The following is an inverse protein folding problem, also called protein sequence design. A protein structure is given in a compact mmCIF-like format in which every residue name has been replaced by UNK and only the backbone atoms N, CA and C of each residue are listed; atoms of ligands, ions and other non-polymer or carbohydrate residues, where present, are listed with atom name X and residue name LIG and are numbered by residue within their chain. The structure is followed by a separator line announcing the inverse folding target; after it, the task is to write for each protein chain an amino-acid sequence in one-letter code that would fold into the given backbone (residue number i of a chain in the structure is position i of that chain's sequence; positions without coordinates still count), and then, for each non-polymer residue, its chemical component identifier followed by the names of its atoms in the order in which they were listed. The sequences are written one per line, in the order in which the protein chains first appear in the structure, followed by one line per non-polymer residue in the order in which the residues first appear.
data_IF_629108539946
#
_entry.id   IF_629108539946
#
_cell.length_a   1.000
_cell.length_b   1.000
_cell.length_c   1.000
_cell.angle_alpha   90.00
_cell.angle_beta   90.00
_cell.angle_gamma   90.00
#
_symmetry.space_group_name_H-M   'P 1'
#
loop_
_entity.id
_entity.type
_entity.pdbx_description
1 polymer ?
#
# COMPACT_ATOMS: atom_id res chain seq x y z
N UNK A 1 -14.10 15.77 3.67
CA UNK A 1 -12.48 15.95 4.30
C UNK A 1 -11.72 14.56 4.06
N UNK A 2 -10.79 14.73 3.50
CA UNK A 2 -9.95 13.37 3.36
C UNK A 2 -8.69 13.38 4.64
N UNK A 3 -8.09 12.55 4.90
CA UNK A 3 -6.84 12.43 5.81
C UNK A 3 -5.94 11.21 4.93
N UNK A 4 -5.10 12.01 4.81
CA UNK A 4 -3.82 10.64 4.24
C UNK A 4 -3.01 9.85 5.51
N UNK A 5 -3.12 8.76 5.75
CA UNK A 5 -2.52 8.06 6.68
C UNK A 5 -1.73 7.05 6.05
N UNK A 6 -0.10 6.52 7.05
CA UNK A 6 0.40 5.03 6.51
C UNK A 6 -0.10 4.10 7.72
N UNK A 7 -0.60 2.77 7.07
CA UNK A 7 -0.58 1.91 7.96
C UNK A 7 0.20 1.67 9.36
N UNK A 8 1.45 1.53 8.54
CA UNK A 8 2.56 1.81 9.86
C UNK A 8 2.74 2.74 10.65
N UNK A 9 2.37 4.13 10.19
CA UNK A 9 2.63 4.98 11.17
C UNK A 9 1.29 5.29 12.58
N UNK A 10 0.10 4.39 11.87
CA UNK A 10 -1.11 5.10 12.23
C UNK A 10 -1.37 4.12 13.47
N UNK A 11 -1.00 3.37 14.05
CA UNK A 11 -0.44 2.36 14.92
C UNK A 11 0.56 2.02 15.73
N UNK A 12 1.33 2.59 15.24
CA UNK A 12 3.02 1.41 14.96
C UNK A 12 3.18 2.11 16.60
N UNK A 13 3.41 2.87 17.37
CA UNK A 13 3.28 3.50 18.90
C UNK A 13 3.23 2.70 19.56
N UNK A 14 3.71 2.31 20.54
CA UNK A 14 3.46 1.08 21.27
C UNK A 14 2.42 1.52 22.77
N UNK A 15 1.95 3.11 22.83
CA UNK A 15 0.81 3.82 23.35
C UNK A 15 -0.20 4.35 22.85
N UNK A 16 -0.61 3.23 21.46
CA UNK A 16 -1.79 3.10 20.23
C UNK A 16 -2.87 2.40 21.11
N UNK A 17 -2.02 1.28 21.96
CA UNK A 17 -3.56 0.41 22.32
C UNK A 17 -3.93 -0.03 21.50
N UNK A 18 -3.54 -0.72 20.91
CA UNK A 18 -3.98 -1.96 19.46
C UNK A 18 -2.85 -3.12 19.77
N UNK A 19 -3.52 -4.22 19.39
CA UNK A 19 -3.35 -5.25 19.71
C UNK A 19 -2.29 -5.98 18.56
N UNK A 20 -2.26 -5.43 17.29
CA UNK A 20 -1.63 -5.39 16.22
C UNK A 20 -1.26 -3.84 15.65
N UNK A 21 0.24 -3.41 16.36
CA UNK A 21 0.72 -2.20 16.23
C UNK A 21 1.22 -2.31 14.37
N UNK A 22 1.08 -1.47 13.61
CA UNK A 22 1.74 -1.48 12.18
C UNK A 22 1.22 -2.31 11.49
N UNK A 23 -0.15 -2.63 11.25
CA UNK A 23 -0.27 -3.49 11.02
C UNK A 23 -1.89 -3.73 10.19
N UNK A 24 -2.77 -3.93 9.01
CA UNK A 24 -4.01 -3.46 8.86
C UNK A 24 -4.80 -3.93 9.69
N UNK A 25 -4.57 -4.97 10.64
CA UNK A 25 -5.71 -5.08 11.57
C UNK A 25 -5.68 -4.29 12.79
N UNK A 26 -4.83 -3.79 13.07
CA UNK A 26 -4.69 -2.71 14.15
C UNK A 26 -5.17 -1.24 13.70
N UNK A 27 -5.40 -1.01 12.60
CA UNK A 27 -6.29 -0.15 11.35
C UNK A 27 -7.76 -0.36 11.61
N UNK A 28 -7.86 -2.14 11.85
CA UNK A 28 -9.58 -2.49 11.62
C UNK A 28 -9.61 -2.65 13.48
N UNK A 29 -9.09 -2.23 14.19
CA UNK A 29 -9.62 -2.41 15.63
C UNK A 29 -10.01 -1.09 16.12
N UNK A 30 -11.46 -1.70 17.11
CA UNK A 30 -12.30 -0.31 17.85
C UNK A 30 -12.28 -0.22 19.27
N UNK A 31 -12.15 0.54 19.59
CA UNK A 31 -12.26 0.92 21.36
C UNK A 31 -10.51 1.03 21.68
N UNK A 32 -10.07 1.25 20.69
CA UNK A 32 -8.37 1.12 21.36
C UNK A 32 -8.02 2.64 22.22
N UNK A 33 -7.77 2.89 22.77
CA UNK A 33 -7.14 4.04 23.74
C UNK A 33 -5.46 4.53 24.05
N UNK A 34 -5.02 5.64 23.93
CA UNK A 34 -3.61 5.49 24.78
C UNK A 34 -3.71 5.55 26.02
N UNK A 35 -2.66 5.68 26.83
CA UNK A 35 -2.73 5.62 28.42
C UNK A 35 -3.41 6.67 28.99
N UNK A 36 -3.70 7.58 28.71
CA UNK A 36 -4.34 8.79 29.08
C UNK A 36 -5.56 9.05 28.75
N UNK A 37 -6.36 7.47 27.70
CA UNK A 37 -7.84 7.36 27.62
C UNK A 37 -8.15 8.05 26.39
N UNK A 38 -7.67 8.87 25.44
CA UNK A 38 -8.06 9.39 24.53
C UNK A 38 -8.38 8.15 23.50
N UNK A 39 -8.89 8.10 22.74
CA UNK A 39 -9.09 7.45 21.27
C UNK A 39 -8.11 7.70 20.44
N UNK A 40 -7.58 6.25 19.81
CA UNK A 40 -6.43 6.10 18.73
C UNK A 40 -7.13 5.27 17.36
N UNK A 41 -6.02 4.87 16.48
CA UNK A 41 -6.18 4.38 15.62
C UNK A 41 -7.74 4.82 14.91
N UNK A 42 -8.63 3.84 14.54
CA UNK A 42 -10.11 3.75 13.79
C UNK A 42 -10.70 4.83 14.53
N UNK A 43 -10.84 4.93 15.63
CA UNK A 43 -11.94 5.77 16.36
C UNK A 43 -11.19 6.87 16.45
N UNK A 44 -9.97 7.46 16.85
CA UNK A 44 -9.64 8.61 16.59
C UNK A 44 -9.87 9.27 14.97
N UNK A 45 -9.46 8.53 14.22
CA UNK A 45 -9.92 8.70 12.83
C UNK A 45 -11.53 9.29 12.40
N UNK A 46 -11.87 8.71 13.05
CA UNK A 46 -14.04 8.86 13.18
C UNK A 46 -13.96 10.27 13.89
N UNK A 47 -12.98 10.30 14.70
CA UNK A 47 -13.54 11.52 15.60
C UNK A 47 -13.62 12.79 14.94
N UNK A 48 -12.47 12.73 14.00
CA UNK A 48 -11.84 14.28 13.14
C UNK A 48 -12.72 14.42 12.69
N UNK A 49 -13.96 13.76 11.82
CA UNK A 49 -15.20 13.83 11.17
C UNK A 49 -14.74 14.29 9.68
N UNK A 50 -13.85 13.04 9.66
CA UNK A 50 -13.17 12.80 8.14
C UNK A 50 -14.39 11.61 7.07
N UNK A 51 -14.59 12.10 6.20
CA UNK A 51 -15.37 11.19 4.77
C UNK A 51 -14.58 10.37 4.78
N UNK A 52 -13.50 10.04 4.01
CA UNK A 52 -12.60 9.48 3.56
C UNK A 52 -11.33 9.52 4.19
N UNK A 53 -10.20 8.30 4.45
CA UNK A 53 -8.75 8.21 4.59
C UNK A 53 -8.07 8.00 2.56
N UNK A 54 -7.73 8.38 2.37
CA UNK A 54 -6.09 8.44 1.44
C UNK A 54 -5.02 7.38 2.27
N UNK A 55 -5.00 6.27 1.96
CA UNK A 55 -4.03 5.02 2.60
C UNK A 55 -3.13 5.44 1.97
N UNK A 56 -1.32 5.53 2.28
CA UNK A 56 -0.35 5.63 1.33
C UNK A 56 -0.07 4.18 0.92
N UNK A 57 0.59 4.05 -0.22
CA UNK A 57 1.14 2.75 -1.24
C UNK A 57 0.80 1.41 -0.53
N UNK A 58 -0.31 0.83 -0.02
CA UNK A 58 -0.31 -1.03 0.56
C UNK A 58 -0.47 -1.76 -0.34
N UNK A 59 0.10 -1.55 -1.69
CA UNK A 59 0.29 -2.68 -2.61
C UNK A 59 1.81 -3.09 -2.43
N UNK A 60 3.22 -4.27 -2.96
CA UNK A 60 3.74 -4.68 -2.37
C UNK A 60 4.87 -4.15 -2.88
N UNK A 61 5.59 -3.47 -1.85
CA UNK A 61 7.19 -2.44 -2.34
C UNK A 61 8.29 -3.27 -1.76
N UNK A 62 9.52 -3.12 -2.53
CA UNK A 62 11.02 -3.97 -2.49
C UNK A 62 11.65 -3.48 -1.08
N UNK A 63 11.66 -2.51 -0.35
CA UNK A 63 12.68 -1.87 0.23
C UNK A 63 12.42 -2.53 1.98
N UNK A 64 11.47 -2.96 2.19
CA UNK A 64 10.79 -3.81 3.17
C UNK A 64 10.93 -5.56 3.20
N UNK A 65 12.10 -5.89 3.66
CA UNK A 65 12.17 -7.42 4.15
C UNK A 65 10.70 -8.11 4.83
N UNK A 66 9.44 -8.46 3.84
CA UNK A 66 8.40 -8.71 4.93
C UNK A 66 8.81 -10.56 5.55
N UNK A 67 9.78 -11.06 5.65
CA UNK A 67 10.13 -12.05 6.03
C UNK A 67 10.84 -11.96 7.40
N UNK A 68 11.57 -10.83 7.10
CA UNK A 68 12.60 -10.86 8.96
C UNK A 68 12.42 -9.31 9.57
N UNK A 69 11.54 -9.42 10.24
CA UNK A 69 10.54 -7.90 10.81
C UNK A 69 11.09 -7.56 12.02
N UNK A 70 12.89 -7.51 11.78
CA UNK A 70 13.91 -7.26 12.85
C UNK A 70 14.19 -5.74 13.18
N UNK A 71 13.31 -5.15 12.34
CA UNK A 71 13.51 -3.79 13.10
C UNK A 71 12.05 -3.09 11.71
N UNK A 72 11.70 -1.86 12.59
CA UNK A 72 10.98 -1.23 11.72
C UNK A 72 11.37 -0.78 10.78
N UNK A 73 11.70 -0.77 9.32
CA UNK A 73 12.27 -0.15 8.69
C UNK A 73 10.73 0.91 7.91
N UNK A 74 11.47 1.78 7.90
CA UNK A 74 10.16 2.76 7.24
C UNK A 74 10.07 3.13 5.86
N UNK A 75 9.15 3.16 5.24
CA UNK A 75 9.04 2.56 3.91
C UNK A 75 7.60 3.49 3.70
N UNK A 76 7.49 4.46 2.98
CA UNK A 76 6.25 5.38 2.25
C UNK A 76 5.67 4.33 1.28
N UNK A 77 6.36 3.47 0.84
CA UNK A 77 5.60 2.33 -0.08
C UNK A 77 5.99 3.00 -1.76
N UNK A 78 6.27 3.83 -1.83
CA UNK A 78 6.96 4.39 -3.54
C UNK A 78 7.99 3.84 -4.19
N UNK A 79 7.89 2.81 -4.16
CA UNK A 79 8.66 1.62 -4.60
C UNK A 79 8.40 0.53 -4.97
N UNK A 80 7.29 0.25 -5.90
CA UNK A 80 6.34 -0.94 -6.16
C UNK A 80 7.28 -2.02 -6.82
N UNK A 81 7.39 -3.12 -5.94
CA UNK A 81 7.79 -4.78 -6.58
C UNK A 81 7.26 -5.33 -7.37
N UNK A 82 5.61 -5.40 -7.05
CA UNK A 82 4.54 -5.91 -7.16
C UNK A 82 3.13 -5.11 -7.35
N UNK A 83 2.42 -4.69 -8.30
CA UNK A 83 1.44 -3.67 -8.27
C UNK A 83 -0.10 -4.64 -7.70
N UNK A 84 0.01 -5.73 -8.02
CA UNK A 84 -1.41 -6.93 -7.89
C UNK A 84 -1.30 -6.92 -6.87
N UNK A 85 -0.73 -6.68 -5.65
CA UNK A 85 -0.49 -7.97 -4.37
C UNK A 85 -0.64 -6.93 -3.33
N UNK A 86 -1.36 -7.07 -2.10
CA UNK A 86 -1.21 -6.56 -0.82
C UNK A 86 0.01 -6.77 0.00
N UNK A 87 0.76 -5.08 0.46
CA UNK A 87 1.97 -5.40 1.06
C UNK A 87 2.08 -6.45 2.50
N UNK A 88 3.30 -7.07 2.26
CA UNK A 88 3.32 -8.42 3.41
C UNK A 88 3.71 -7.85 4.59
N UNK A 89 4.64 -6.83 5.03
CA UNK A 89 4.85 -6.59 6.09
C UNK A 89 3.76 -5.94 7.05
N UNK A 90 2.38 -5.05 6.72
CA UNK A 90 1.02 -5.04 7.07
C UNK A 90 0.34 -6.18 7.80
N UNK A 91 0.94 -7.46 6.88
CA UNK A 91 -0.17 -8.28 7.08
C UNK A 91 0.76 -9.13 8.73
N UNK A 92 -0.05 -9.66 9.36
CA UNK A 92 0.41 -10.34 10.24
C UNK A 92 0.97 -11.69 10.23
N UNK A 93 0.75 -12.41 9.07
CA UNK A 93 1.42 -13.34 8.47
C UNK A 93 2.05 -13.11 7.24
N UNK A 94 2.98 -12.63 7.02
CA UNK A 94 3.20 -12.30 5.02
C UNK A 94 4.19 -13.73 4.48
N UNK A 95 4.13 -14.70 5.23
CA UNK A 95 4.41 -16.22 4.47
C UNK A 95 3.11 -16.81 3.47
N UNK A 96 1.92 -16.22 4.14
CA UNK A 96 0.58 -16.62 3.61
C UNK A 96 0.29 -15.54 3.11
N UNK A 97 -0.12 -15.56 1.38
CA UNK A 97 -0.93 -14.69 0.23
C UNK A 97 -1.82 -14.06 0.82
N UNK A 98 -2.87 -15.64 1.18
CA UNK A 98 -4.47 -15.34 1.27
C UNK A 98 -4.44 -14.47 2.72
N UNK A 99 -3.33 -14.13 3.60
CA UNK A 99 -3.59 -13.79 5.03
C UNK A 99 -3.75 -12.18 4.75
N UNK A 100 -2.35 -11.82 4.00
CA UNK A 100 -2.79 -10.80 3.28
C UNK A 100 -3.95 -9.54 2.82
N UNK A 101 -4.13 -10.50 2.03
CA UNK A 101 -5.73 -10.59 1.31
C UNK A 101 -6.62 -9.74 2.30
N UNK A 102 -7.16 -11.03 3.02
CA UNK A 102 -7.93 -10.71 3.98
C UNK A 102 -7.89 -9.57 4.90
N UNK A 103 -6.58 -9.43 5.75
CA UNK A 103 -6.42 -8.67 6.86
C UNK A 103 -6.75 -7.07 6.05
N UNK A 104 -6.52 -7.45 4.56
CA UNK A 104 -6.23 -5.50 4.25
C UNK A 104 -7.84 -5.68 3.73
N UNK A 105 -8.98 -6.69 3.13
CA UNK A 105 -10.54 -6.45 3.15
C UNK A 105 -11.31 -6.22 4.83
N UNK A 106 -10.12 -6.81 5.72
CA UNK A 106 -11.03 -6.47 6.97
C UNK A 106 -10.86 -5.60 7.22
N UNK A 107 -9.60 -4.08 7.42
CA UNK A 107 -9.27 -2.80 7.41
C UNK A 107 -10.17 -2.33 5.66
N UNK A 108 -10.39 -2.26 5.39
CA UNK A 108 -10.97 -1.60 4.37
C UNK A 108 -12.99 -1.54 4.90
N UNK A 109 -12.90 -3.00 5.22
CA UNK A 109 -14.66 -2.76 5.53
C UNK A 109 -14.73 -2.24 6.89
N UNK A 110 -13.42 -2.45 7.72
CA UNK A 110 -14.22 -1.72 9.12
C UNK A 110 -13.93 0.27 8.93
N UNK A 111 -13.08 0.63 8.01
CA UNK A 111 -13.58 1.92 7.41
C UNK A 111 -14.84 2.11 7.18
N UNK A 112 -15.27 1.23 5.59
CA UNK A 112 -16.98 1.48 5.57
C UNK A 112 -17.96 0.88 6.78
N UNK A 113 -17.35 0.36 7.32
CA UNK A 113 -18.40 0.49 8.81
C UNK A 113 -18.92 1.44 9.04
N UNK A 114 -17.66 2.35 9.33
CA UNK A 114 -18.40 3.27 10.02
C UNK A 114 -18.13 4.61 9.04
N UNK A 115 -18.83 4.58 7.99
CA UNK A 115 -19.08 5.23 6.96
C UNK A 115 -17.76 6.33 6.30
N UNK A 116 -16.72 6.24 6.03
CA UNK A 116 -15.35 6.61 5.81
C UNK A 116 -15.03 5.80 5.08
N UNK A 117 -15.23 6.47 3.59
CA UNK A 117 -14.48 5.79 2.22
C UNK A 117 -12.81 5.51 2.09
N UNK A 118 -12.40 4.30 1.77
CA UNK A 118 -10.98 4.44 1.65
C UNK A 118 -10.58 4.77 -0.02
N UNK A 119 -9.82 5.47 -0.14
CA UNK A 119 -9.02 5.79 -1.00
C UNK A 119 -7.20 5.22 -0.98
N UNK A 120 -7.10 4.22 -2.22
CA UNK A 120 -5.79 3.88 -2.15
C UNK A 120 -5.13 4.65 -3.07
N UNK A 121 -3.43 4.83 -2.83
CA UNK A 121 -2.59 5.50 -3.38
C UNK A 121 -1.67 4.58 -4.23
N UNK A 122 -1.66 5.02 -5.36
CA UNK A 122 -1.12 4.32 -6.30
C UNK A 122 0.23 4.75 -7.24
N UNK A 123 1.55 4.10 -7.11
CA UNK A 123 2.27 4.77 -8.53
C UNK A 123 2.74 3.75 -9.31
N UNK A 124 1.99 4.39 -10.75
CA UNK A 124 2.26 3.52 -11.61
C UNK A 124 3.14 3.66 -13.12
N UNK A 125 3.66 4.91 -12.48
CA UNK A 125 5.28 5.62 -13.50
C UNK A 125 6.59 5.27 -12.98
N UNK A 126 7.13 3.87 -12.11
CA UNK A 126 8.14 3.17 -12.42
C UNK A 126 8.06 1.78 -11.51
N UNK A 127 8.64 1.20 -11.48
CA UNK A 127 9.07 0.16 -10.84
C UNK A 127 10.69 0.30 -9.63
N UNK A 128 10.54 -0.49 -8.65
CA UNK A 128 11.54 -0.23 -7.70
C UNK A 128 12.98 -0.48 -8.82
N UNK A 129 13.11 -1.07 -9.16
CA UNK A 129 14.20 -1.35 -10.30
C UNK A 129 13.95 -2.43 -11.83
N UNK A 130 14.63 -2.35 -12.62
CA UNK A 130 14.84 -2.99 -13.86
C UNK A 130 14.85 -4.99 -13.31
N UNK A 131 15.12 -5.11 -12.32
CA UNK A 131 14.43 -6.55 -12.52
C UNK A 131 13.15 -6.87 -12.49
N UNK A 132 12.33 -6.25 -12.67
CA UNK A 132 10.50 -6.31 -12.89
C UNK A 132 10.11 -7.82 -13.27
N UNK A 133 9.24 -8.36 -12.90
CA UNK A 133 8.31 -9.39 -13.86
C UNK A 133 8.22 -8.58 -15.26
N UNK A 134 7.37 -7.41 -15.54
CA UNK A 134 7.68 -6.98 -16.81
C UNK A 134 8.76 -6.61 -17.47
N UNK A 135 9.57 -6.44 -16.59
CA UNK A 135 10.98 -7.00 -17.84
C UNK A 135 11.19 -8.52 -18.40
N UNK A 136 11.23 -9.19 -17.34
CA UNK A 136 11.80 -10.60 -17.80
C UNK A 136 10.26 -11.01 -18.52
N UNK A 137 9.11 -10.44 -18.73
CA UNK A 137 7.74 -10.81 -19.80
C UNK A 137 8.01 -10.32 -20.70
N UNK A 138 8.42 -9.04 -21.24
CA UNK A 138 9.03 -8.68 -22.56
C UNK A 138 10.11 -7.21 -22.65
N UNK A 139 11.31 -7.59 -22.09
CA UNK A 139 12.05 -7.11 -22.05
C UNK A 139 11.99 -5.71 -23.08
N UNK A 140 12.33 -4.73 -22.73
CA UNK A 140 12.27 -3.32 -23.32
C UNK A 140 11.19 -2.42 -23.47
N UNK A 141 10.31 -3.33 -23.91
CA UNK A 141 8.41 -2.59 -24.08
C UNK A 141 7.98 -2.07 -22.90
N UNK A 142 7.94 -2.24 -21.71
CA UNK A 142 7.15 -1.80 -20.64
C UNK A 142 7.52 -0.61 -19.69
N UNK A 143 9.04 -0.10 -20.77
CA UNK A 143 10.04 1.11 -20.27
C UNK A 143 10.18 1.92 -21.26
N UNK A 144 10.23 3.08 -20.69
CA UNK A 144 10.56 4.03 -21.70
C UNK A 144 11.58 4.12 -21.79
N UNK A 145 11.94 4.38 -23.06
CA UNK A 145 13.57 4.13 -23.86
C UNK A 145 14.00 6.17 -23.88
N UNK A 146 15.04 6.62 -24.25
CA UNK A 146 15.97 6.89 -24.64
C UNK A 146 17.47 6.55 -25.90
N UNK A 147 16.55 6.46 -27.18
CA UNK A 147 17.86 5.75 -27.49
C UNK A 147 17.98 4.27 -27.09
N UNK A 148 19.06 4.18 -26.38
CA UNK A 148 19.69 2.84 -25.66
C UNK A 148 19.15 3.28 -25.02
N UNK A 149 19.09 3.68 -23.76
CA UNK A 149 18.94 4.47 -22.39
C UNK A 149 17.71 4.28 -21.81
N UNK A 150 17.00 3.73 -20.89
CA UNK A 150 15.86 4.02 -19.89
C UNK A 150 15.51 5.50 -19.78
N UNK A 151 14.67 5.95 -20.02
CA UNK A 151 13.93 7.04 -19.37
C UNK A 151 14.51 7.01 -17.73
N UNK A 152 14.71 8.38 -16.74
CA UNK A 152 14.74 8.40 -15.43
C UNK A 152 13.63 9.74 -15.75
N UNK A 153 12.73 9.87 -16.48
CA UNK A 153 12.06 11.01 -15.68
C UNK A 153 11.06 11.07 -14.33
N UNK A 154 11.28 9.82 -14.05
CA UNK A 154 10.51 9.82 -12.87
C UNK A 154 11.37 10.11 -11.66
N UNK A 155 12.58 9.95 -12.34
CA UNK A 155 13.57 10.40 -11.14
C UNK A 155 13.89 9.11 -9.83
N UNK A 156 13.57 8.25 -10.34
CA UNK A 156 13.49 6.65 -9.05
C UNK A 156 14.16 5.42 -10.66
N UNK A 157 14.92 5.69 -10.97
CA UNK A 157 16.10 5.46 -12.13
C UNK A 157 15.43 4.23 -13.46
N UNK A 158 14.01 4.29 -13.38
CA UNK A 158 13.46 3.83 -14.42
C UNK A 158 11.84 4.99 -15.09
N UNK A 159 11.56 3.94 -16.07
CA UNK A 159 9.87 4.87 -15.85
C UNK A 159 9.46 4.23 -16.92
N UNK A 160 7.84 4.16 -16.86
CA UNK A 160 7.10 2.94 -17.39
C UNK A 160 6.42 3.62 -18.51
N UNK A 161 6.47 2.77 -19.50
CA UNK A 161 5.92 3.47 -20.65
C UNK A 161 4.33 3.33 -21.16
N UNK A 162 3.98 4.56 -20.39
CA UNK A 162 2.13 4.05 -20.08
C UNK A 162 1.74 4.31 -21.80
N UNK A 163 2.20 4.74 -22.69
CA UNK A 163 2.09 4.79 -23.93
C UNK A 163 1.66 3.87 -24.62
N UNK A 164 2.44 2.59 -23.99
CA UNK A 164 2.39 0.92 -24.68
C UNK A 164 1.03 0.52 -24.72
N UNK A 165 0.13 0.55 -25.84
CA UNK A 165 -0.63 -0.39 -25.73
C UNK A 165 -1.03 -1.69 -24.46
N UNK A 166 0.02 -2.22 -23.80
CA UNK A 166 -0.54 -3.48 -23.33
C UNK A 166 0.04 -3.00 -21.70
N UNK A 167 0.80 -2.09 -21.91
CA UNK A 167 1.48 -1.13 -20.16
C UNK A 167 -0.10 -0.71 -20.24
N UNK A 168 -0.58 0.19 -20.87
CA UNK A 168 -1.84 1.17 -20.56
C UNK A 168 -2.75 0.23 -19.79
N UNK A 169 -3.16 -1.51 -21.10
CA UNK A 169 -4.30 -2.01 -20.45
C UNK A 169 -4.23 -2.54 -19.07
N UNK A 170 -2.32 -2.95 -18.51
CA UNK A 170 -2.32 -3.65 -17.86
C UNK A 170 -2.52 -2.63 -16.35
N UNK A 171 -2.24 -0.99 -16.62
CA UNK A 171 -2.36 -0.02 -15.83
C UNK A 171 -4.05 -0.36 -15.46
N UNK A 172 -4.68 -0.11 -16.50
CA UNK A 172 -6.53 0.07 -16.52
C UNK A 172 -7.11 -1.40 -15.99
N UNK A 173 -6.29 -2.27 -16.14
CA UNK A 173 -6.92 -3.00 -14.92
C UNK A 173 -6.85 -3.40 -13.66
N UNK A 174 -5.05 -3.36 -13.65
CA UNK A 174 -4.64 -3.13 -11.89
C UNK A 174 -5.60 -2.36 -11.13
N UNK A 175 -5.96 -0.99 -11.66
CA UNK A 175 -7.20 0.11 -11.44
C UNK A 175 -8.54 -0.75 -10.86
N UNK A 176 -9.09 -1.26 -11.89
CA UNK A 176 -10.39 -2.19 -11.87
C UNK A 176 -10.19 -3.18 -10.64
N UNK A 177 -8.52 -4.10 -10.72
CA UNK A 177 -8.84 -4.82 -9.74
C UNK A 177 -9.14 -4.60 -8.48
N UNK A 178 -7.91 -3.68 -7.99
CA UNK A 178 -8.44 -2.91 -6.52
C UNK A 178 -9.79 -2.48 -6.34
N UNK A 179 -10.27 -2.08 -7.66
CA UNK A 179 -11.77 -1.25 -7.43
C UNK A 179 -12.47 -2.28 -6.55
N UNK A 180 -12.45 -3.60 -7.79
CA UNK A 180 -13.64 -4.78 -7.41
C UNK A 180 -13.27 -6.21 -6.27
N UNK A 181 -11.95 -5.77 -6.01
CA UNK A 181 -11.59 -6.82 -4.97
C UNK A 181 -11.98 -6.43 -3.59
N UNK A 182 -11.52 -5.17 -3.47
CA UNK A 182 -11.25 -4.37 -2.37
C UNK A 182 -12.14 -2.91 -1.88
#
# INVERSE_FOLDING_TARGET
VICEISVLDSTADGSSGVKYPGKYLGLAEKGTKNKEGEATGLDYLKSLGITHVQIMPMYDFASIDEAAPKKREYNWGYDPLNYNVPEGSFSTDPFHGEVRIREMKEMIAAFHREGIGVIMDVVYNHTYDLDSCLQKCEPDYYYRMNGTRYSNASACGNEIASEQPMMRKYIVESVCYWAREY
#
